data_IF_434661613069
#
_entry.id   IF_434661613069
#
_cell.length_a   1.000
_cell.length_b   1.000
_cell.length_c   1.000
_cell.angle_alpha   90.00
_cell.angle_beta   90.00
_cell.angle_gamma   90.00
#
_symmetry.space_group_name_H-M   'P 1'
#
loop_
_entity.id
_entity.type
_entity.pdbx_description
1 polymer ?
#
# COMPACT_ATOMS: atom_id res chain seq x y z
N UNK A 1 11.46 6.98 6.93
CA UNK A 1 10.33 7.71 7.09
C UNK A 1 9.93 8.21 7.77
N UNK A 2 9.71 9.68 8.85
CA UNK A 2 9.79 10.29 9.64
C UNK A 2 7.88 10.36 10.62
N UNK A 3 7.26 10.29 9.02
CA UNK A 3 5.78 10.39 9.27
C UNK A 3 4.94 8.80 9.63
N UNK A 4 5.24 7.98 9.32
CA UNK A 4 4.92 6.79 9.60
C UNK A 4 4.81 6.41 11.13
N UNK A 5 6.44 6.23 11.59
CA UNK A 5 6.92 5.90 12.85
C UNK A 5 5.86 6.50 13.79
N UNK A 6 5.29 8.12 13.30
CA UNK A 6 4.37 9.07 14.29
C UNK A 6 3.20 8.61 14.34
N UNK A 7 2.59 7.83 13.29
CA UNK A 7 1.35 7.80 13.36
C UNK A 7 1.24 6.43 14.09
N UNK A 8 0.10 6.89 14.52
CA UNK A 8 -0.64 5.72 15.71
C UNK A 8 -1.74 4.15 14.88
N UNK A 9 -2.04 4.50 13.65
CA UNK A 9 -2.69 4.18 12.51
C UNK A 9 -1.59 3.37 12.07
N UNK A 10 -0.54 3.71 11.64
CA UNK A 10 0.33 3.26 10.27
C UNK A 10 1.93 3.40 11.19
N UNK A 11 2.35 2.95 12.29
CA UNK A 11 3.51 2.70 13.08
C UNK A 11 3.91 1.63 12.38
N UNK A 12 5.19 1.05 12.72
CA UNK A 12 6.14 0.06 11.88
C UNK A 12 5.27 -1.43 12.91
N UNK A 13 4.93 -2.08 11.87
CA UNK A 13 4.32 -3.35 12.88
C UNK A 13 5.23 -4.39 13.22
N UNK A 14 6.66 -4.31 12.87
CA UNK A 14 7.95 -5.00 13.56
C UNK A 14 9.08 -4.16 13.29
N UNK A 15 10.18 -4.73 13.83
CA UNK A 15 11.65 -4.11 13.57
C UNK A 15 11.92 -4.53 11.76
N UNK A 16 11.27 -5.48 10.87
CA UNK A 16 11.55 -5.95 10.20
C UNK A 16 11.91 -5.05 8.71
N UNK A 17 12.86 -4.73 8.13
CA UNK A 17 13.11 -4.05 7.00
C UNK A 17 12.36 -4.17 5.54
N UNK A 18 11.58 -2.82 5.89
CA UNK A 18 10.53 -2.84 4.36
C UNK A 18 10.69 -2.04 3.26
N UNK A 19 10.01 -2.24 2.03
CA UNK A 19 10.23 -1.44 1.04
C UNK A 19 8.89 -0.70 1.34
N UNK A 20 8.71 0.79 1.98
CA UNK A 20 7.64 1.10 1.98
C UNK A 20 7.04 2.07 0.61
N UNK A 21 5.55 1.73 0.11
CA UNK A 21 4.46 2.39 -0.38
C UNK A 21 3.78 3.07 -0.04
N UNK A 22 3.61 4.72 -0.06
CA UNK A 22 2.82 5.31 0.69
C UNK A 22 1.73 6.02 -0.21
N UNK A 23 2.08 6.30 -1.49
CA UNK A 23 0.92 7.49 -1.73
C UNK A 23 1.35 7.38 -3.41
N UNK A 24 0.26 7.10 -4.37
CA UNK A 24 0.73 7.19 -5.76
C UNK A 24 -0.26 8.78 -6.17
N UNK A 25 0.34 9.13 -7.47
CA UNK A 25 -0.39 10.16 -8.06
C UNK A 25 -0.89 9.52 -9.19
N UNK A 26 -2.09 9.84 -9.43
CA UNK A 26 -2.99 9.82 -10.54
C UNK A 26 -3.75 11.14 -10.92
N UNK A 27 -3.47 11.53 -12.26
CA UNK A 27 -4.00 12.95 -12.91
C UNK A 27 -5.46 12.52 -12.77
N UNK A 28 -6.53 13.38 -12.61
CA UNK A 28 -7.85 13.28 -11.60
C UNK A 28 -8.17 12.83 -13.47
N UNK A 29 -7.87 13.73 -14.41
CA UNK A 29 -9.06 13.38 -16.30
C UNK A 29 -8.58 11.30 -16.24
N UNK A 30 -7.85 10.55 -15.65
CA UNK A 30 -7.39 9.68 -15.91
C UNK A 30 -7.48 8.27 -14.96
N UNK A 31 -8.34 8.94 -13.61
CA UNK A 31 -8.78 8.03 -12.43
C UNK A 31 -9.61 6.82 -12.76
N UNK A 32 -10.08 6.14 -11.80
CA UNK A 32 -11.28 5.05 -12.42
C UNK A 32 -10.96 3.99 -13.91
N UNK A 33 -9.84 4.25 -13.97
CA UNK A 33 -9.20 3.75 -15.15
C UNK A 33 -8.16 2.09 -15.00
N UNK A 34 -8.57 1.85 -13.81
CA UNK A 34 -7.52 0.90 -13.34
C UNK A 34 -6.35 1.13 -13.06
N UNK A 35 -5.42 2.63 -13.67
CA UNK A 35 -3.94 2.87 -13.19
C UNK A 35 -3.70 2.73 -11.75
N UNK A 36 -4.32 2.73 -10.81
CA UNK A 36 -3.84 2.30 -9.61
C UNK A 36 -3.14 1.06 -9.30
N UNK A 37 -4.63 0.08 -9.70
CA UNK A 37 -3.87 -1.81 -9.46
C UNK A 37 -2.38 -1.54 -10.44
N UNK A 38 -2.37 -0.92 -11.46
CA UNK A 38 -1.23 -0.61 -12.08
C UNK A 38 0.06 -0.48 -11.62
N UNK A 39 0.02 0.42 -10.66
CA UNK A 39 1.16 1.73 -10.21
C UNK A 39 1.40 0.53 -9.12
N UNK A 40 0.61 -0.12 -8.59
CA UNK A 40 0.47 -0.87 -6.96
C UNK A 40 1.46 -2.32 -7.55
N UNK A 41 1.41 -2.81 -8.72
CA UNK A 41 1.85 -4.01 -9.50
C UNK A 41 3.30 -3.93 -9.67
N UNK A 42 3.42 -2.40 -10.31
CA UNK A 42 4.68 -2.16 -10.90
C UNK A 42 5.46 -1.79 -9.54
N UNK A 43 5.11 -0.60 -8.65
CA UNK A 43 5.91 -0.36 -7.66
C UNK A 43 6.34 -1.41 -6.13
N UNK A 44 5.65 -2.77 -6.63
CA UNK A 44 5.28 -4.31 -5.85
C UNK A 44 6.81 -4.94 -6.77
N UNK A 45 6.81 -4.86 -8.02
CA UNK A 45 8.03 -5.63 -9.04
C UNK A 45 8.87 -4.68 -8.66
N UNK A 46 9.12 -3.27 -8.65
CA UNK A 46 10.32 -2.35 -8.29
C UNK A 46 10.94 -2.70 -7.32
N UNK A 47 10.26 -3.24 -6.36
CA UNK A 47 11.23 -3.46 -5.03
C UNK A 47 11.53 -5.04 -5.29
N UNK A 48 11.05 -5.58 -5.69
CA UNK A 48 11.61 -7.03 -6.02
C UNK A 48 12.98 -7.01 -6.65
N UNK A 49 12.90 -6.57 -7.81
CA UNK A 49 13.80 -6.02 -8.85
C UNK A 49 15.34 -5.78 -7.96
N UNK A 50 15.01 -4.91 -6.96
CA UNK A 50 15.89 -3.74 -5.97
C UNK A 50 16.43 -4.83 -4.66
N UNK A 51 15.57 -5.87 -4.63
CA UNK A 51 16.17 -6.84 -3.53
C UNK A 51 15.33 -6.59 -2.70
N UNK A 52 14.02 -6.23 -2.67
CA UNK A 52 13.33 -5.95 -1.48
C UNK A 52 12.32 -7.06 -0.72
N UNK A 53 12.36 -7.55 0.12
CA UNK A 53 11.81 -9.00 0.26
C UNK A 53 10.37 -8.67 1.16
N UNK A 54 10.32 -7.69 1.44
CA UNK A 54 8.70 -7.01 2.55
C UNK A 54 8.54 -5.60 1.35
N UNK A 55 7.38 -5.44 0.74
CA UNK A 55 7.18 -4.00 0.64
C UNK A 55 5.71 -4.13 1.15
N UNK A 56 5.70 -2.86 2.03
CA UNK A 56 4.75 -2.48 2.95
C UNK A 56 3.85 -1.10 2.71
N UNK A 57 2.50 -1.37 2.61
CA UNK A 57 1.77 -0.38 1.97
C UNK A 57 0.55 0.18 3.14
N UNK A 58 0.38 1.44 2.91
CA UNK A 58 -1.07 1.94 3.91
C UNK A 58 -2.00 2.43 3.10
N UNK A 59 -2.97 1.77 2.33
CA UNK A 59 -3.94 2.34 2.20
C UNK A 59 -5.10 2.57 2.79
N UNK A 60 -6.41 3.38 1.94
CA UNK A 60 -7.59 3.50 2.53
C UNK A 60 -8.63 1.96 2.15
N UNK A 61 -9.00 1.54 3.62
CA UNK A 61 -10.51 0.82 3.25
C UNK A 61 -11.66 1.48 3.19
N UNK A 62 -12.20 1.42 1.70
CA UNK A 62 -13.24 2.22 1.73
C UNK A 62 -14.66 1.92 2.33
N UNK A 63 -14.33 0.89 3.13
CA UNK A 63 -15.91 0.16 3.34
C UNK A 63 -17.18 0.42 2.91
N UNK A 64 -17.69 0.13 1.57
CA UNK A 64 -18.37 0.21 1.06
C UNK A 64 -18.37 1.76 0.53
N UNK A 65 -17.85 2.67 1.32
CA UNK A 65 -18.18 4.43 0.69
C UNK A 65 -17.48 4.91 -0.29
N UNK A 66 -17.52 6.38 -1.18
CA UNK A 66 -17.01 6.61 -1.42
C UNK A 66 -15.55 7.65 -0.69
N UNK A 67 -14.53 7.18 -1.44
CA UNK A 67 -13.22 8.00 -0.56
C UNK A 67 -13.04 9.51 -1.03
N UNK A 68 -12.40 10.36 -0.02
CA UNK A 68 -12.23 11.58 -0.44
C UNK A 68 -10.90 11.66 -1.58
N UNK A 69 -10.90 12.66 -1.65
CA UNK A 69 -9.94 12.40 -3.12
C UNK A 69 -8.76 12.71 -2.06
N UNK A 70 -8.24 13.63 -1.39
CA UNK A 70 -6.87 13.06 -0.40
C UNK A 70 -6.47 11.61 -0.03
N UNK A 71 -7.18 10.89 0.06
CA UNK A 71 -7.48 9.26 0.52
C UNK A 71 -7.35 8.88 -1.00
N UNK A 72 -7.73 9.12 -2.19
CA UNK A 72 -7.22 8.10 -3.36
C UNK A 72 -5.92 7.88 -3.63
N UNK A 73 -5.00 9.04 -3.29
CA UNK A 73 -2.95 8.90 -3.08
C UNK A 73 -2.96 7.60 -2.36
N UNK A 74 -3.71 7.47 -1.64
CA UNK A 74 -2.58 6.19 -0.48
C UNK A 74 -3.25 4.91 -1.51
N UNK A 75 -4.19 4.45 -2.36
CA UNK A 75 -4.81 3.80 -2.65
C UNK A 75 -5.56 3.11 -1.99
N UNK A 76 -6.52 1.94 -2.55
CA UNK A 76 -7.63 1.44 -2.01
C UNK A 76 -7.01 -0.09 -1.89
N UNK A 77 -7.30 -0.74 -0.57
CA UNK A 77 -6.72 -1.47 -0.06
C UNK A 77 -7.35 -3.19 -1.09
N UNK A 78 -8.63 -3.02 -1.44
CA UNK A 78 -8.89 -4.17 -2.48
C UNK A 78 -7.99 -4.23 -3.51
N UNK A 79 -7.12 -3.08 -4.16
CA UNK A 79 -6.09 -2.84 -5.37
C UNK A 79 -5.05 -4.17 -4.82
N UNK A 80 -4.61 -3.75 -3.43
CA UNK A 80 -3.75 -3.86 -2.92
C UNK A 80 -3.79 -6.01 -2.42
N UNK A 81 -5.22 -6.09 -2.48
CA UNK A 81 -5.42 -7.69 -1.83
C UNK A 81 -5.27 -8.27 -3.42
N UNK A 82 -6.11 -7.52 -4.59
CA UNK A 82 -5.64 -7.82 -5.79
C UNK A 82 -4.44 -8.41 -6.17
N UNK A 83 -3.29 -7.43 -5.36
CA UNK A 83 -1.82 -7.46 -6.04
C UNK A 83 -1.26 -8.60 -5.37
N UNK A 84 -1.72 -9.16 -4.30
CA UNK A 84 -1.38 -10.40 -3.26
C UNK A 84 -0.78 -9.81 -1.97
N UNK A 85 -0.92 -8.31 -1.71
CA UNK A 85 -1.09 -7.93 -0.53
C UNK A 85 -2.11 -8.65 0.63
N UNK A 86 -1.57 -9.23 1.82
CA UNK A 86 -1.87 -9.48 2.53
C UNK A 86 -1.91 -8.31 3.80
N UNK A 87 -3.10 -8.16 4.76
CA UNK A 87 -3.39 -7.11 6.06
C UNK A 87 -2.63 -7.73 7.07
N UNK A 88 -1.67 -6.62 7.67
CA UNK A 88 -0.87 -7.55 8.89
C UNK A 88 -1.00 -6.74 10.16
N UNK A 89 -1.34 -5.37 9.94
CA UNK A 89 -2.27 -4.67 11.13
C UNK A 89 -3.52 -3.59 11.12
N UNK A 90 -4.60 -3.72 11.75
CA UNK A 90 -5.31 -3.17 11.71
C UNK A 90 -5.53 -2.04 13.24
N UNK A 91 -5.21 -1.29 13.10
CA UNK A 91 -4.97 0.05 14.64
C UNK A 91 -6.35 0.99 14.27
N UNK A 92 -6.69 1.39 13.36
CA UNK A 92 -8.27 1.84 13.04
C UNK A 92 -9.13 1.39 11.80
N UNK A 93 -10.49 1.68 11.82
CA UNK A 93 -11.37 0.93 11.20
C UNK A 93 -11.49 1.15 9.31
N UNK A 94 -10.32 2.27 9.29
CA UNK A 94 -10.25 2.41 7.49
C UNK A 94 -8.68 2.67 7.03
N UNK A 95 -7.66 2.15 8.33
CA UNK A 95 -6.30 2.13 7.97
C UNK A 95 -5.20 1.03 7.97
N UNK A 96 -5.92 -0.24 7.13
CA UNK A 96 -4.78 -1.08 7.50
C UNK A 96 -3.59 -0.84 6.94
N UNK A 97 -2.67 -1.95 7.79
CA UNK A 97 -0.94 -1.79 7.21
C UNK A 97 -1.28 -2.88 6.51
N UNK A 98 -0.63 -2.95 5.47
CA UNK A 98 -1.02 -4.36 4.31
C UNK A 98 0.63 -4.53 3.89
N UNK A 99 1.33 -6.20 3.85
CA UNK A 99 2.47 -6.59 3.08
C UNK A 99 2.21 -7.37 2.00
N UNK A 100 2.96 -7.36 1.27
CA UNK A 100 3.06 -8.62 0.37
C UNK A 100 4.76 -9.09 0.22
N UNK A 101 4.75 -10.47 1.28
CA UNK A 101 5.98 -10.80 1.18
C UNK A 101 6.38 -11.23 -0.61
N UNK A 102 8.01 -11.25 -0.72
CA UNK A 102 8.43 -11.25 -2.22
C UNK A 102 9.41 -12.99 -2.01
N UNK A 103 9.22 -13.73 -2.55
CA UNK A 103 9.95 -15.06 -2.96
C UNK A 103 10.72 -14.57 -4.20
N UNK A 104 12.16 -14.61 -3.43
CA UNK A 104 13.27 -14.53 -4.85
C UNK A 104 13.78 -15.40 -5.26
N UNK A 105 13.44 -15.18 -6.91
CA UNK A 105 13.82 -16.21 -7.25
C UNK A 105 15.10 -16.87 -7.21
N UNK A 106 15.41 -17.68 -6.81
CA UNK A 106 16.76 -18.54 -6.82
C UNK A 106 17.43 -18.48 -7.98
#
# INVERSE_FOLDING_TARGET
YGRLRRSRALAPVDDAPVWSTTCFFIDSAHRGRGIGRALVEAAAAFAVEHGGRIVEAYPVDTMGRRIADDDAYHGVASQFVSAGFDEVARRTPRRPVMRRAVKQRR
#
